data_IF_272784653744
#
_entry.id   IF_272784653744
#
_cell.length_a   1.000
_cell.length_b   1.000
_cell.length_c   1.000
_cell.angle_alpha   90.00
_cell.angle_beta   90.00
_cell.angle_gamma   90.00
#
_symmetry.space_group_name_H-M   'P 1'
#
loop_
_entity.id
_entity.type
_entity.pdbx_description
1 polymer ?
#
# COMPACT_ATOMS: atom_id res chain seq x y z
N UNK A 1 -6.81 -16.34 -11.31
CA UNK A 1 -5.70 -16.06 -12.05
C UNK A 1 -5.88 -14.87 -12.77
N UNK A 2 -5.72 -13.24 -12.24
CA UNK A 2 -5.36 -12.45 -13.01
C UNK A 2 -4.50 -12.07 -13.04
N UNK A 3 -4.00 -12.06 -14.79
CA UNK A 3 -2.73 -11.89 -15.28
C UNK A 3 -2.29 -10.13 -15.42
N UNK A 4 -1.37 -10.23 -14.29
CA UNK A 4 -1.20 -8.48 -14.49
C UNK A 4 -0.21 -8.21 -16.08
N UNK A 5 -1.09 -7.46 -17.03
CA UNK A 5 -0.41 -7.50 -18.26
C UNK A 5 1.02 -7.21 -18.37
N UNK A 6 1.51 -8.20 -18.98
CA UNK A 6 3.13 -8.13 -19.50
C UNK A 6 3.26 -6.83 -20.51
N UNK A 7 4.23 -5.78 -19.58
CA UNK A 7 4.45 -4.32 -20.19
C UNK A 7 5.20 -3.32 -19.37
N UNK A 8 4.26 -3.01 -18.17
CA UNK A 8 4.24 -2.13 -17.41
C UNK A 8 4.36 -2.52 -15.91
N UNK A 9 5.16 -1.76 -15.62
CA UNK A 9 5.70 -2.10 -14.00
C UNK A 9 4.36 -2.51 -13.28
N UNK A 10 4.39 -2.21 -11.37
CA UNK A 10 3.57 -2.93 -11.01
C UNK A 10 3.20 -1.49 -9.83
N UNK A 11 2.05 -1.29 -10.21
CA UNK A 11 1.79 0.82 -9.72
C UNK A 11 0.92 0.28 -8.48
N UNK A 12 1.04 1.40 -7.11
CA UNK A 12 0.28 1.13 -6.72
C UNK A 12 -1.17 1.14 -6.17
N UNK A 13 -2.03 1.52 -7.66
CA UNK A 13 -3.68 1.20 -8.42
C UNK A 13 -3.63 -0.34 -8.67
N UNK A 14 -2.65 -1.34 -8.78
CA UNK A 14 -2.88 -2.39 -8.87
C UNK A 14 -2.91 -2.88 -7.38
N UNK A 15 -1.67 -2.65 -6.53
CA UNK A 15 -2.23 -3.13 -5.23
C UNK A 15 -3.31 -2.83 -4.00
N UNK A 16 -4.17 -1.73 -4.60
CA UNK A 16 -4.95 -0.93 -4.11
C UNK A 16 -6.45 -2.02 -5.17
N UNK A 17 -6.30 -2.21 -6.18
CA UNK A 17 -7.10 -2.90 -6.81
C UNK A 17 -7.53 -4.68 -6.28
N UNK A 18 -6.24 -4.76 -6.46
CA UNK A 18 -5.98 -6.14 -5.90
C UNK A 18 -6.51 -6.74 -4.32
N UNK A 19 -6.21 -5.32 -3.35
CA UNK A 19 -6.41 -5.19 -1.99
C UNK A 19 -8.22 -5.34 -1.83
N UNK A 20 -9.00 -4.63 -2.83
CA UNK A 20 -10.06 -4.68 -2.80
C UNK A 20 -11.22 -5.73 -3.83
N UNK A 21 -10.20 -6.93 -4.03
CA UNK A 21 -10.86 -7.96 -4.55
C UNK A 21 -12.09 -8.59 -3.81
N UNK A 22 -12.94 -8.90 -4.13
CA UNK A 22 -13.88 -10.24 -3.29
C UNK A 22 -13.19 -11.23 -2.90
N UNK A 23 -13.10 -12.29 -2.34
CA UNK A 23 -12.59 -13.46 -2.16
C UNK A 23 -14.07 -14.00 -0.84
N UNK A 24 -13.85 -15.83 -1.85
CA UNK A 24 -14.92 -16.87 -1.63
C UNK A 24 -14.19 -17.40 -0.53
N UNK A 25 -13.90 -17.42 0.96
CA UNK A 25 -13.79 -18.40 1.95
C UNK A 25 -14.10 -19.64 1.70
N UNK A 26 -13.48 -20.68 1.59
CA UNK A 26 -13.56 -21.89 0.86
C UNK A 26 -12.80 -23.25 1.94
N UNK A 27 -13.51 -24.07 1.62
CA UNK A 27 -12.31 -25.36 2.41
C UNK A 27 -11.67 -24.87 3.69
N UNK A 28 -10.72 -25.18 4.11
CA UNK A 28 -10.40 -24.59 5.31
C UNK A 28 -10.63 -23.43 5.84
N UNK A 29 -10.29 -22.18 4.92
CA UNK A 29 -11.08 -20.62 5.48
C UNK A 29 -12.34 -19.77 5.34
N UNK A 30 -13.34 -21.48 5.54
CA UNK A 30 -14.40 -21.14 5.61
C UNK A 30 -14.65 -20.28 7.02
N UNK A 31 -15.98 -19.07 6.84
CA UNK A 31 -16.19 -18.46 7.88
C UNK A 31 -17.47 -19.56 8.95
N UNK A 32 -16.94 -19.55 9.94
CA UNK A 32 -17.66 -19.88 11.39
C UNK A 32 -18.99 -18.83 11.53
N UNK A 33 -20.44 -18.97 10.62
CA UNK A 33 -21.39 -18.55 11.29
C UNK A 33 -22.28 -18.92 12.38
N UNK A 34 -21.91 -17.41 13.35
CA UNK A 34 -22.80 -17.84 14.49
C UNK A 34 -24.47 -18.07 14.62
N UNK A 35 -24.81 -17.95 13.64
CA UNK A 35 -25.95 -18.19 13.61
C UNK A 35 -26.56 -19.45 12.76
N UNK A 36 -26.07 -20.31 11.84
CA UNK A 36 -25.86 -21.46 11.61
C UNK A 36 -25.31 -22.33 12.21
N UNK A 37 -24.25 -21.88 13.10
CA UNK A 37 -22.99 -22.58 14.33
C UNK A 37 -22.68 -23.57 13.32
N UNK A 38 -21.89 -23.38 12.24
CA UNK A 38 -21.16 -24.03 11.42
C UNK A 38 -20.63 -23.61 10.70
N UNK A 39 -19.55 -23.77 10.04
CA UNK A 39 -18.80 -23.11 9.09
C UNK A 39 -18.82 -23.13 7.57
N UNK A 40 -19.10 -22.37 7.27
CA UNK A 40 -20.24 -21.90 5.64
C UNK A 40 -18.94 -21.08 4.71
N UNK A 41 -19.56 -21.57 3.02
CA UNK A 41 -19.00 -20.60 2.57
C UNK A 41 -19.44 -19.17 2.11
N UNK A 42 -18.14 -18.32 2.66
CA UNK A 42 -18.71 -16.82 2.33
C UNK A 42 -18.12 -15.89 1.44
N UNK A 43 -18.29 -15.04 1.41
CA UNK A 43 -17.38 -13.76 0.65
C UNK A 43 -16.81 -13.00 1.45
N UNK A 44 -15.70 -12.15 1.13
CA UNK A 44 -15.15 -11.07 2.10
C UNK A 44 -14.50 -10.29 1.31
N UNK A 45 -14.79 -8.89 1.43
CA UNK A 45 -14.15 -7.85 0.68
C UNK A 45 -13.61 -6.80 1.47
N UNK A 46 -12.38 -6.25 1.54
CA UNK A 46 -11.60 -5.44 2.13
C UNK A 46 -11.99 -3.76 1.34
N UNK A 47 -12.49 -2.87 1.68
CA UNK A 47 -12.89 -1.15 1.63
C UNK A 47 -12.12 -0.47 2.49
N UNK A 48 -11.87 0.75 1.78
CA UNK A 48 -11.79 1.85 2.70
C UNK A 48 -12.64 2.62 2.74
N UNK A 49 -13.50 2.63 4.02
CA UNK A 49 -14.48 3.22 4.20
C UNK A 49 -14.74 5.07 4.48
N UNK A 50 -13.68 5.35 4.71
CA UNK A 50 -13.51 6.98 4.95
C UNK A 50 -12.08 7.34 4.61
N UNK A 51 -12.38 8.54 3.42
CA UNK A 51 -10.84 9.12 3.62
C UNK A 51 -10.30 10.04 4.88
N UNK A 52 -9.43 9.19 5.52
CA UNK A 52 -8.30 9.87 6.83
C UNK A 52 -7.58 11.57 6.53
N UNK A 53 -7.28 12.02 6.91
CA UNK A 53 -6.47 13.14 6.47
C UNK A 53 -4.84 12.93 6.24
N UNK A 54 -4.33 12.04 7.07
CA UNK A 54 -3.14 11.24 6.53
C UNK A 54 -3.02 9.58 6.31
N UNK A 55 -2.90 9.05 5.34
CA UNK A 55 -3.27 7.86 4.72
C UNK A 55 -1.67 7.31 4.90
N UNK A 56 -1.99 6.14 5.01
CA UNK A 56 -0.96 5.62 5.41
C UNK A 56 -0.65 3.96 4.80
N UNK A 57 0.12 4.08 3.75
CA UNK A 57 -0.19 2.36 3.18
C UNK A 57 1.35 1.80 3.20
N UNK A 58 1.11 0.31 4.02
CA UNK A 58 2.35 -0.55 3.96
C UNK A 58 2.33 -1.27 2.70
N UNK A 59 3.49 -0.95 1.87
CA UNK A 59 3.44 -2.62 1.30
C UNK A 59 3.94 -3.85 1.89
N UNK A 60 2.89 -4.34 1.75
CA UNK A 60 3.77 -5.97 2.39
C UNK A 60 4.37 -6.86 1.67
N UNK A 61 5.80 -6.37 1.74
CA UNK A 61 6.69 -7.14 0.89
C UNK A 61 7.27 -8.26 1.28
N UNK A 62 6.34 -8.81 2.83
CA UNK A 62 6.82 -10.39 3.27
C UNK A 62 6.47 -11.22 2.82
N UNK A 63 6.35 -12.14 2.10
CA UNK A 63 5.32 -12.96 1.62
C UNK A 63 6.08 -14.35 2.99
N UNK A 64 4.98 -15.35 3.47
CA UNK A 64 5.20 -16.52 4.13
C UNK A 64 4.59 -17.62 3.90
N UNK A 65 5.22 -18.54 3.60
CA UNK A 65 4.37 -19.65 2.33
C UNK A 65 4.72 -20.54 3.73
N UNK A 66 3.88 -21.31 4.24
CA UNK A 66 3.46 -22.37 5.11
C UNK A 66 4.13 -23.93 4.39
N UNK A 67 4.05 -23.63 3.06
CA UNK A 67 4.43 -24.92 2.47
C UNK A 67 6.01 -25.33 2.24
N UNK A 68 6.93 -24.43 2.36
CA UNK A 68 8.62 -24.44 2.10
C UNK A 68 9.11 -24.34 3.19
N UNK A 69 10.08 -25.38 3.74
CA UNK A 69 10.89 -25.26 4.01
C UNK A 69 11.85 -23.46 4.19
N UNK A 70 11.38 -23.15 3.74
CA UNK A 70 12.14 -21.84 3.76
C UNK A 70 11.24 -20.92 2.95
N UNK A 71 9.97 -20.62 4.00
CA UNK A 71 8.66 -20.03 2.80
C UNK A 71 8.90 -18.43 3.68
N UNK A 72 9.56 -17.53 3.92
CA UNK A 72 9.63 -16.25 4.27
C UNK A 72 10.97 -15.70 2.88
N UNK A 73 10.30 -14.83 1.61
CA UNK A 73 10.69 -14.41 1.22
C UNK A 73 10.22 -12.65 0.99
N UNK A 74 11.27 -11.90 0.96
CA UNK A 74 11.13 -10.42 0.60
C UNK A 74 10.75 -10.20 -0.88
N UNK A 75 9.70 -9.63 -0.73
CA UNK A 75 8.96 -9.25 -2.61
C UNK A 75 9.82 -7.23 -2.99
N UNK A 76 10.93 -7.81 -3.91
CA UNK A 76 11.79 -6.72 -4.32
C UNK A 76 11.50 -5.88 -5.37
N UNK A 77 10.16 -5.98 -6.03
CA UNK A 77 9.62 -5.47 -7.34
C UNK A 77 9.10 -4.16 -7.05
N UNK A 78 9.81 -3.25 -8.11
CA UNK A 78 9.51 -1.74 -8.30
C UNK A 78 8.25 -1.62 -8.04
N UNK A 79 7.23 -1.23 -6.95
CA UNK A 79 5.66 -0.79 -6.88
C UNK A 79 6.15 1.24 -7.22
N UNK A 80 5.19 1.60 -8.49
CA UNK A 80 5.03 2.72 -8.80
C UNK A 80 4.18 3.18 -8.26
N UNK A 81 4.45 4.45 -7.52
CA UNK A 81 3.04 5.15 -6.93
C UNK A 81 3.33 6.53 -6.84
N UNK A 82 2.52 7.44 -7.04
CA UNK A 82 2.01 8.89 -7.26
C UNK A 82 2.67 9.57 -6.01
N UNK A 83 3.86 10.33 -6.53
CA UNK A 83 4.38 11.90 -5.68
C UNK A 83 3.31 12.61 -5.11
N UNK A 84 2.64 12.86 -6.09
CA UNK A 84 1.61 14.25 -6.20
C UNK A 84 0.31 13.43 -6.38
N UNK A 85 -1.12 13.50 -6.25
CA UNK A 85 -2.02 13.79 -6.55
C UNK A 85 -2.66 12.03 -6.39
N UNK A 86 -2.43 10.96 -6.11
CA UNK A 86 -2.70 10.08 -5.40
C UNK A 86 -4.18 9.99 -6.01
N UNK A 87 -4.97 9.21 -6.97
CA UNK A 87 -6.68 9.63 -6.71
C UNK A 87 -7.64 8.71 -6.12
N UNK A 88 -7.69 8.03 -5.09
CA UNK A 88 -8.68 7.77 -4.28
C UNK A 88 -10.17 7.77 -3.83
N UNK A 89 -10.40 8.25 -5.09
CA UNK A 89 -11.85 8.91 -5.40
C UNK A 89 -12.65 7.45 -5.33
N UNK A 90 -12.15 6.61 -6.24
CA UNK A 90 -13.01 5.14 -6.90
C UNK A 90 -12.79 4.16 -5.33
N UNK A 91 -11.92 4.27 -4.22
CA UNK A 91 -11.67 3.72 -3.60
C UNK A 91 -12.26 3.69 -2.09
N UNK A 92 -13.20 5.24 -1.69
CA UNK A 92 -13.57 5.92 -0.73
C UNK A 92 -15.04 4.98 -0.42
N UNK A 93 -15.42 4.43 0.08
CA UNK A 93 -16.78 4.02 0.02
C UNK A 93 -17.90 5.26 0.45
N UNK A 94 -17.64 5.77 1.09
CA UNK A 94 -18.46 7.10 1.58
C UNK A 94 -18.65 7.85 0.48
N UNK A 95 -17.63 8.15 -0.80
CA UNK A 95 -17.65 8.80 -1.78
C UNK A 95 -18.58 8.45 -2.83
N UNK A 96 -18.99 7.26 -2.69
CA UNK A 96 -19.83 6.50 -3.41
C UNK A 96 -21.34 6.47 -3.56
N UNK A 97 -22.08 6.99 -2.82
CA UNK A 97 -23.17 7.43 -2.10
C UNK A 97 -23.61 8.77 -2.37
N UNK A 98 -23.29 9.92 -2.78
CA UNK A 98 -23.59 10.93 -2.65
C UNK A 98 -23.64 11.77 -4.22
N UNK A 99 -24.47 12.81 -4.84
CA UNK A 99 -25.26 13.47 -5.35
C UNK A 99 -23.46 14.25 -5.93
N UNK A 100 -22.48 13.93 -5.47
CA UNK A 100 -21.00 14.38 -6.46
C UNK A 100 -20.23 13.81 -6.31
N UNK A 101 -19.67 12.36 -6.90
CA UNK A 101 -18.27 11.94 -6.62
C UNK A 101 -17.27 13.41 -6.20
N UNK A 102 -17.02 13.23 -5.04
CA UNK A 102 -15.63 14.47 -4.60
C UNK A 102 -14.54 13.69 -5.05
N UNK A 103 -13.37 14.82 -5.90
CA UNK A 103 -12.11 14.14 -5.89
C UNK A 103 -11.51 14.52 -4.33
N UNK A 104 -10.77 13.04 -4.17
CA UNK A 104 -10.13 12.80 -2.84
C UNK A 104 -8.65 12.51 -3.68
N UNK A 105 -7.77 13.18 -3.45
CA UNK A 105 -6.27 13.14 -3.53
C UNK A 105 -5.53 13.21 -2.51
N UNK A 106 -4.33 12.48 -2.84
CA UNK A 106 -3.22 12.53 -1.81
C UNK A 106 -2.05 13.41 -2.23
N UNK A 107 -1.18 13.89 -1.61
CA UNK A 107 0.14 13.76 -1.95
C UNK A 107 1.17 13.11 -0.73
N UNK A 108 2.20 12.56 -1.31
CA UNK A 108 3.18 12.01 -0.65
C UNK A 108 4.00 12.93 0.08
N UNK A 109 4.35 12.96 1.31
CA UNK A 109 5.21 13.44 2.19
C UNK A 109 6.17 12.72 3.04
N UNK A 110 6.27 11.64 2.93
CA UNK A 110 7.19 10.80 3.21
C UNK A 110 7.12 9.43 3.13
N UNK A 111 8.16 8.55 2.84
CA UNK A 111 8.49 7.29 2.50
C UNK A 111 9.21 6.37 3.61
N UNK A 112 8.91 5.51 4.52
CA UNK A 112 9.88 5.01 4.88
C UNK A 112 10.89 3.88 3.93
N UNK A 113 11.68 3.28 3.78
CA UNK A 113 12.86 2.69 3.36
C UNK A 113 12.93 1.37 3.77
N UNK A 114 13.25 0.25 3.15
CA UNK A 114 13.97 -1.12 3.90
C UNK A 114 14.83 -1.99 3.24
N UNK A 115 15.65 -2.04 4.01
CA UNK A 115 16.89 -2.26 3.12
C UNK A 115 17.34 -3.92 3.82
N UNK A 116 17.25 -5.08 2.95
CA UNK A 116 17.69 -5.92 3.78
C UNK A 116 16.97 -7.22 3.83
N UNK A 117 16.53 -7.92 4.88
CA UNK A 117 15.76 -9.32 4.88
C UNK A 117 15.27 -9.36 6.11
N UNK A 118 13.89 -10.37 6.47
CA UNK A 118 13.64 -10.83 7.49
C UNK A 118 14.25 -10.80 8.93
N UNK A 119 15.50 -10.96 8.91
CA UNK A 119 16.35 -12.00 10.01
C UNK A 119 17.37 -10.20 10.10
N UNK A 120 17.64 -9.42 9.25
CA UNK A 120 18.26 -8.54 9.58
C UNK A 120 17.78 -7.04 8.55
N UNK A 121 18.37 -5.76 8.73
CA UNK A 121 18.19 -5.05 7.67
C UNK A 121 18.02 -3.36 8.35
N UNK A 122 18.05 -2.43 7.20
CA UNK A 122 18.14 -0.89 7.89
C UNK A 122 16.76 -0.65 7.35
N UNK A 123 16.40 1.41 7.97
CA UNK A 123 15.60 1.98 7.60
C UNK A 123 16.08 2.70 6.92
N UNK A 124 15.46 3.65 5.91
CA UNK A 124 16.03 5.00 5.81
C UNK A 124 14.70 5.55 5.27
N UNK A 125 14.39 7.39 5.10
CA UNK A 125 13.58 7.93 5.07
C UNK A 125 14.02 9.15 3.86
N UNK A 126 12.65 8.83 2.82
CA UNK A 126 12.60 10.43 2.57
C UNK A 126 11.66 11.13 3.04
N UNK A 127 11.91 12.17 3.01
CA UNK A 127 10.84 13.07 3.85
C UNK A 127 10.46 14.62 3.24
N UNK A 128 9.57 15.09 2.70
CA UNK A 128 9.35 16.67 2.54
C UNK A 128 9.49 17.70 3.38
N UNK A 129 10.23 18.33 3.76
CA UNK A 129 10.14 19.61 4.79
C UNK A 129 8.86 20.51 3.75
N UNK A 130 7.96 20.72 4.59
CA UNK A 130 6.34 21.27 4.85
C UNK A 130 6.60 22.88 4.71
N UNK A 131 8.16 23.22 5.52
CA UNK A 131 8.12 25.19 5.18
C UNK A 131 8.76 24.88 3.93
N UNK A 132 10.04 24.31 3.32
CA UNK A 132 10.70 24.43 1.94
C UNK A 132 10.29 23.70 1.12
N UNK A 133 9.00 22.85 0.95
CA UNK A 133 9.14 22.18 0.10
C UNK A 133 9.81 21.33 -0.68
N UNK A 134 10.51 20.85 -0.06
CA UNK A 134 12.08 20.18 -0.52
C UNK A 134 12.05 18.95 0.35
N UNK A 135 12.24 17.92 -0.64
CA UNK A 135 12.75 16.28 -0.36
C UNK A 135 13.93 16.43 0.08
N UNK A 136 14.19 15.75 1.33
CA UNK A 136 15.45 15.04 1.85
C UNK A 136 15.47 13.75 1.90
N UNK A 137 17.06 13.11 1.86
CA UNK A 137 16.75 11.46 2.44
C UNK A 137 17.33 11.47 3.79
N UNK A 138 16.71 10.94 4.81
CA UNK A 138 17.48 10.82 5.72
C UNK A 138 17.89 9.15 6.16
N UNK A 139 19.58 8.93 6.29
CA UNK A 139 20.20 7.55 6.56
C UNK A 139 21.11 7.87 8.25
N UNK A 140 20.30 7.46 9.19
CA UNK A 140 20.48 7.32 10.60
C UNK A 140 21.13 9.24 10.91
N UNK A 141 21.81 9.52 10.85
CA UNK A 141 22.58 10.97 10.92
C UNK A 141 22.88 11.81 10.03
N UNK A 142 22.98 11.16 8.71
CA UNK A 142 23.33 11.81 7.39
C UNK A 142 21.98 12.49 6.79
N UNK A 143 21.57 13.57 6.44
CA UNK A 143 20.71 14.22 5.67
C UNK A 143 20.92 14.86 4.69
N UNK A 144 20.46 14.40 3.09
CA UNK A 144 20.97 14.83 1.72
C UNK A 144 19.69 15.38 1.16
N UNK A 145 20.18 16.28 0.55
CA UNK A 145 19.26 17.24 -0.21
C UNK A 145 18.41 15.82 -1.78
N UNK A 146 17.14 15.58 -2.11
CA UNK A 146 16.57 14.72 -2.50
C UNK A 146 15.74 15.62 -4.01
N UNK A 147 15.18 14.45 -4.80
CA UNK A 147 14.63 15.12 -5.88
C UNK A 147 13.57 14.67 -5.50
N UNK A 148 11.84 14.84 -6.27
CA UNK A 148 11.11 13.57 -6.33
C UNK A 148 11.28 12.55 -6.72
N UNK A 149 12.17 12.21 -8.20
CA UNK A 149 12.28 11.30 -8.64
C UNK A 149 13.06 10.16 -7.64
N UNK A 150 13.66 10.59 -6.95
CA UNK A 150 14.40 9.97 -6.04
C UNK A 150 13.81 9.23 -5.10
N UNK A 151 12.50 9.53 -5.10
CA UNK A 151 11.98 8.99 -4.07
C UNK A 151 10.67 7.41 -4.11
N UNK A 152 10.60 7.52 -5.33
CA UNK A 152 9.84 5.91 -6.01
C UNK A 152 11.12 5.26 -5.95
N UNK A 153 11.30 4.17 -5.03
CA UNK A 153 12.68 3.08 -4.98
C UNK A 153 11.45 1.68 -5.16
N UNK A 154 12.63 0.67 -5.17
CA UNK A 154 12.45 -0.82 -4.76
C UNK A 154 12.37 -1.14 -3.25
N UNK A 155 13.13 -0.02 -2.51
CA UNK A 155 13.25 -0.59 -1.34
C UNK A 155 12.11 0.33 -0.54
N UNK A 156 11.35 1.32 -1.19
CA UNK A 156 9.61 1.89 -0.38
C UNK A 156 9.27 0.61 0.32
N UNK A 157 8.83 0.84 1.40
CA UNK A 157 8.04 0.03 2.44
C UNK A 157 7.09 0.42 3.16
N UNK A 158 6.62 1.76 3.67
CA UNK A 158 5.75 2.37 3.94
C UNK A 158 5.53 3.68 3.50
N UNK A 159 4.57 4.24 3.03
CA UNK A 159 4.41 5.47 2.23
C UNK A 159 3.37 6.39 3.32
N UNK A 160 3.39 7.56 2.87
CA UNK A 160 2.81 8.82 4.06
C UNK A 160 2.63 9.66 2.99
N UNK A 161 1.16 9.62 3.17
CA UNK A 161 -0.17 10.51 1.97
C UNK A 161 -0.85 11.14 3.57
N UNK A 162 -0.48 12.30 2.80
CA UNK A 162 -1.65 13.64 3.21
C UNK A 162 -2.77 13.71 1.96
N UNK A 163 -3.80 14.33 2.87
CA UNK A 163 -4.86 14.41 1.76
C UNK A 163 -4.94 16.28 1.50
N UNK A 164 -4.71 16.07 -0.06
CA UNK A 164 -5.16 17.51 -1.13
C UNK A 164 -6.41 18.12 -0.07
N UNK A 165 -6.18 19.60 0.43
CA UNK A 165 -7.25 20.26 0.47
C UNK A 165 -7.92 21.12 -0.37
#
# INVERSE_FOLDING_TARGET
>A
MNSFQAGGGITLYDCLNYFSVEETLRGDDKWYCSKCKDHVVASKKMEVYKAPEFLIVHLKRFSHNRNTMFGTRKLGDLIDFPVEGLDMSNYIVQNRGGDGHRKIKYDLYAVSNHFGSLSGGRYTAYAKNCLYNKWYNFDDSDVMKASPSDVVTKAAYVLFYRLRQ
#
